data_IF_120292483486
#
_entry.id   IF_120292483486
#
_cell.length_a   1.000
_cell.length_b   1.000
_cell.length_c   1.000
_cell.angle_alpha   90.00
_cell.angle_beta   90.00
_cell.angle_gamma   90.00
#
_symmetry.space_group_name_H-M   'P 1'
#
loop_
_entity.id
_entity.type
_entity.pdbx_description
1 polymer ?
#
# COMPACT_ATOMS: atom_id res chain seq x y z
N UNK A 1 2.65 7.23 -14.68
CA UNK A 1 3.17 7.28 -13.48
C UNK A 1 3.50 6.45 -12.56
N UNK A 2 2.50 4.86 -12.81
CA UNK A 2 2.73 3.69 -11.94
C UNK A 2 4.16 3.14 -12.13
N UNK A 3 4.68 3.33 -13.27
CA UNK A 3 5.97 3.01 -14.15
C UNK A 3 7.23 4.21 -13.52
N UNK A 4 6.86 4.92 -12.88
CA UNK A 4 8.12 5.72 -12.70
C UNK A 4 7.75 5.76 -11.39
N UNK A 5 7.26 5.97 -10.78
CA UNK A 5 7.46 5.34 -8.87
C UNK A 5 7.82 3.69 -8.89
N UNK A 6 7.28 2.79 -10.08
CA UNK A 6 7.83 1.19 -9.40
C UNK A 6 9.67 1.35 -10.14
N UNK A 7 10.22 2.48 -10.80
CA UNK A 7 11.71 2.52 -11.04
C UNK A 7 11.94 3.64 -9.88
N UNK A 8 11.76 4.28 -9.17
CA UNK A 8 12.50 5.00 -7.77
C UNK A 8 13.59 3.39 -7.26
N UNK A 9 14.77 3.37 -7.06
CA UNK A 9 15.57 2.39 -6.66
C UNK A 9 15.69 3.05 -5.32
N UNK A 10 15.53 4.40 -4.59
CA UNK A 10 16.05 4.81 -3.08
C UNK A 10 14.81 5.81 -2.24
N UNK A 11 13.86 5.88 -1.78
CA UNK A 11 13.57 6.80 -0.99
C UNK A 11 14.00 8.11 -0.70
N UNK A 12 15.41 8.16 0.02
CA UNK A 12 16.27 8.79 0.07
C UNK A 12 16.82 10.31 -0.67
N UNK A 13 17.27 9.39 -2.12
CA UNK A 13 17.97 10.04 -3.32
C UNK A 13 16.52 10.72 -3.86
N UNK A 14 15.33 9.65 -4.00
CA UNK A 14 14.58 10.28 -4.86
C UNK A 14 12.83 11.09 -4.55
N UNK A 15 13.21 11.73 -3.36
CA UNK A 15 12.17 12.04 -2.21
C UNK A 15 11.68 13.11 -2.86
N UNK A 16 12.41 14.41 -3.70
CA UNK A 16 11.61 15.05 -4.51
C UNK A 16 10.31 14.91 -5.24
N UNK A 17 10.73 13.96 -6.32
CA UNK A 17 10.18 13.09 -7.01
C UNK A 17 9.15 12.17 -6.71
N UNK A 18 9.17 11.52 -5.20
CA UNK A 18 8.14 10.64 -4.70
C UNK A 18 7.23 11.27 -3.97
N UNK A 19 7.65 12.77 -3.61
CA UNK A 19 6.30 13.39 -3.09
C UNK A 19 5.73 13.99 -4.32
N UNK A 20 6.04 14.38 -4.85
CA UNK A 20 5.36 14.73 -6.30
C UNK A 20 4.12 13.77 -6.81
N UNK A 21 5.02 12.81 -7.16
CA UNK A 21 4.22 12.16 -7.73
C UNK A 21 3.11 11.29 -6.62
N UNK A 22 3.43 11.18 -5.33
CA UNK A 22 2.47 10.70 -4.32
C UNK A 22 1.27 11.94 -4.06
N UNK A 23 1.37 13.22 -4.14
CA UNK A 23 0.55 14.26 -4.13
C UNK A 23 -0.43 14.64 -6.02
N UNK A 24 0.29 13.65 -6.80
CA UNK A 24 -0.79 13.85 -7.83
C UNK A 24 -1.14 12.34 -7.87
N UNK A 25 -0.91 11.45 -6.79
CA UNK A 25 -2.00 10.49 -7.01
C UNK A 25 -2.87 10.37 -6.16
N UNK A 26 -2.53 11.26 -5.14
CA UNK A 26 -4.13 11.69 -4.15
C UNK A 26 -4.90 12.48 -5.29
N UNK A 27 -4.52 12.99 -6.31
CA UNK A 27 -5.72 13.84 -7.24
C UNK A 27 -6.06 12.86 -7.92
N UNK A 28 -5.54 11.54 -8.59
CA UNK A 28 -5.97 10.63 -9.61
C UNK A 28 -6.84 9.76 -8.58
N UNK A 29 -6.50 9.59 -7.35
CA UNK A 29 -7.17 8.55 -6.44
C UNK A 29 -8.89 9.18 -6.24
N UNK A 30 -9.15 10.63 -6.38
CA UNK A 30 -10.52 11.47 -6.32
C UNK A 30 -11.19 11.19 -7.42
N UNK A 31 -10.61 10.86 -8.73
CA UNK A 31 -11.56 10.75 -9.68
C UNK A 31 -11.52 9.51 -10.08
N UNK A 32 -13.10 8.70 -10.24
CA UNK A 32 -13.50 7.34 -10.47
C UNK A 32 -12.86 6.97 -11.43
N UNK A 33 -12.22 7.79 -12.80
CA UNK A 33 -11.69 7.13 -13.90
C UNK A 33 -10.45 6.54 -13.78
N UNK A 34 -9.86 7.29 -12.83
CA UNK A 34 -8.61 7.24 -12.23
C UNK A 34 -8.26 5.98 -11.41
N UNK A 35 -9.62 6.01 -10.21
CA UNK A 35 -9.17 4.59 -9.83
C UNK A 35 -9.62 3.24 -10.67
N UNK A 36 -10.37 2.83 -11.28
CA UNK A 36 -11.05 2.15 -12.42
C UNK A 36 -9.71 1.82 -13.34
N UNK A 37 -8.85 2.47 -13.38
CA UNK A 37 -7.79 2.44 -14.07
C UNK A 37 -6.52 2.16 -12.73
N UNK A 38 -6.61 2.48 -12.24
CA UNK A 38 -5.37 1.84 -11.27
C UNK A 38 -5.89 0.52 -10.41
N UNK A 39 -7.31 -0.03 -10.44
CA UNK A 39 -7.64 -1.58 -10.04
C UNK A 39 -7.15 -2.47 -11.34
N UNK A 40 -6.81 -1.92 -12.30
CA UNK A 40 -6.81 -2.95 -13.47
C UNK A 40 -5.57 -3.32 -13.12
N UNK A 41 -5.48 -4.90 -13.56
CA UNK A 41 -4.46 -6.01 -12.65
C UNK A 41 -3.31 -5.72 -14.01
N UNK A 42 -3.51 -5.35 -15.02
CA UNK A 42 -2.37 -4.94 -16.20
C UNK A 42 -1.60 -3.98 -15.69
N UNK A 43 -1.99 -3.18 -14.78
CA UNK A 43 -1.15 -2.21 -14.43
C UNK A 43 -0.64 -2.43 -13.16
N UNK A 44 -0.80 -3.27 -12.09
CA UNK A 44 0.24 -4.05 -11.30
C UNK A 44 0.57 -2.47 -10.27
N UNK A 45 -0.47 -1.86 -10.28
CA UNK A 45 -0.50 -0.20 -9.27
C UNK A 45 0.12 -1.22 -7.93
N UNK A 46 -1.03 -1.82 -7.45
CA UNK A 46 -1.14 -2.07 -6.17
C UNK A 46 1.07 -2.80 -5.77
N UNK A 47 0.97 -3.29 -6.08
CA UNK A 47 2.31 -4.10 -6.04
C UNK A 47 3.50 -3.02 -6.13
N UNK A 48 3.37 -2.00 -7.24
CA UNK A 48 4.10 -1.00 -7.16
C UNK A 48 4.24 -0.02 -6.09
N UNK A 49 2.89 -0.31 -5.09
CA UNK A 49 2.46 0.89 -4.14
C UNK A 49 3.33 -0.17 -3.07
N UNK A 50 3.02 -1.18 -2.79
CA UNK A 50 3.51 -2.08 -2.02
C UNK A 50 5.13 -1.88 -1.52
N UNK A 51 6.09 -2.18 -2.72
CA UNK A 51 7.30 -1.69 -3.19
C UNK A 51 7.86 -1.09 -2.59
N UNK A 52 6.84 0.21 -2.59
CA UNK A 52 7.20 1.56 -2.32
C UNK A 52 7.36 1.76 -0.69
N UNK A 53 6.13 1.39 -0.42
CA UNK A 53 5.91 1.58 0.98
C UNK A 53 6.88 0.75 2.04
N UNK A 54 7.58 -0.89 1.51
CA UNK A 54 8.58 -1.26 2.62
C UNK A 54 10.11 -0.47 1.62
N UNK A 55 10.16 0.15 0.84
CA UNK A 55 11.71 1.10 1.00
C UNK A 55 10.90 2.66 1.31
N UNK A 56 9.66 2.49 1.70
CA UNK A 56 9.84 3.75 2.90
C UNK A 56 9.97 3.31 4.14
N UNK A 57 9.72 2.51 4.32
CA UNK A 57 9.62 1.86 5.70
C UNK A 57 11.05 1.18 6.59
N UNK A 58 11.60 0.46 5.07
CA UNK A 58 13.48 0.39 5.52
C UNK A 58 14.26 1.24 5.84
N UNK A 59 13.77 2.51 5.10
CA UNK A 59 14.23 3.70 5.44
C UNK A 59 13.83 4.70 6.57
N UNK A 60 13.39 3.66 7.35
CA UNK A 60 12.41 4.85 8.33
C UNK A 60 13.43 4.82 9.66
N UNK A 61 14.61 5.76 9.71
CA UNK A 61 15.29 5.41 11.43
C UNK A 61 15.03 7.41 10.91
N UNK A 62 14.49 8.26 10.32
CA UNK A 62 14.17 9.51 10.03
C UNK A 62 12.69 9.91 10.41
N UNK A 63 11.91 10.64 11.52
CA UNK A 63 10.51 11.06 11.58
C UNK A 63 10.33 11.99 10.05
N UNK A 64 10.98 11.98 9.47
CA UNK A 64 10.81 12.77 8.58
C UNK A 64 10.11 12.10 7.43
N UNK A 65 9.81 10.49 7.58
CA UNK A 65 8.90 10.06 6.06
C UNK A 65 8.28 9.45 6.56
N UNK A 66 7.23 9.82 7.86
CA UNK A 66 5.96 9.64 8.44
C UNK A 66 4.56 10.35 7.51
N UNK A 67 5.05 11.48 7.04
CA UNK A 67 4.39 11.88 6.28
C UNK A 67 3.94 11.40 4.74
N UNK A 68 5.50 10.64 4.17
CA UNK A 68 4.96 10.00 2.91
C UNK A 68 4.56 8.91 2.86
N UNK A 69 5.28 8.08 4.13
CA UNK A 69 4.32 6.84 4.39
C UNK A 69 2.61 6.62 4.72
N UNK A 70 2.39 7.88 5.33
CA UNK A 70 1.09 7.53 5.55
C UNK A 70 0.11 8.73 4.10
N UNK A 71 0.79 9.33 3.16
CA UNK A 71 -0.08 9.74 1.82
C UNK A 71 0.10 8.28 1.34
N UNK A 72 1.02 7.68 0.97
CA UNK A 72 0.68 6.50 0.50
C UNK A 72 -0.05 5.49 0.98
N UNK A 73 -0.01 4.94 2.38
CA UNK A 73 -1.51 4.26 3.08
C UNK A 73 -3.15 5.01 2.18
N UNK A 74 -2.99 6.28 2.89
CA UNK A 74 -4.53 6.50 2.59
C UNK A 74 -4.37 6.30 0.55
N UNK A 75 -3.89 6.59 -0.22
CA UNK A 75 -3.78 6.21 -2.12
C UNK A 75 -4.06 4.86 -1.91
N UNK A 76 -3.38 3.63 -0.89
CA UNK A 76 -3.79 2.71 -1.11
C UNK A 76 -4.90 1.85 -0.46
N UNK A 77 -5.65 2.73 0.57
CA UNK A 77 -6.61 2.37 1.19
C UNK A 77 -7.81 2.84 0.12
N UNK A 78 -8.05 4.25 -0.45
CA UNK A 78 -8.81 4.59 -1.38
C UNK A 78 -8.92 3.19 -2.61
N UNK A 79 -7.56 2.89 -3.29
CA UNK A 79 -7.80 1.71 -4.19
C UNK A 79 -8.60 0.73 -3.91
N UNK A 80 -7.88 0.21 -2.64
CA UNK A 80 -8.57 -1.09 -2.37
C UNK A 80 -9.99 -1.35 -1.89
N UNK A 81 -10.35 -0.30 -1.58
CA UNK A 81 -11.93 0.50 -1.56
C UNK A 81 -12.37 0.37 -2.71
N UNK A 82 -11.96 0.70 -3.21
CA UNK A 82 -12.68 0.58 -4.79
C UNK A 82 -12.93 -0.47 -5.38
N UNK A 83 -11.77 -1.31 -5.70
CA UNK A 83 -11.58 -2.52 -5.41
C UNK A 83 -12.52 -3.92 -5.05
N UNK A 84 -12.66 -3.39 -3.85
CA UNK A 84 -13.80 -4.39 -3.12
C UNK A 84 -14.91 -4.26 -3.31
N UNK A 85 -15.25 -2.50 -3.84
CA UNK A 85 -16.86 -2.32 -4.69
C UNK A 85 -17.19 -3.03 -5.89
N UNK A 86 -16.41 -3.26 -6.77
CA UNK A 86 -16.18 -4.08 -7.82
C UNK A 86 -17.20 -5.29 -7.74
N UNK A 87 -17.28 -6.03 -8.48
CA UNK A 87 -17.80 -7.59 -8.93
C UNK A 87 -16.67 -8.86 -8.08
N UNK A 88 -16.73 -9.50 -7.64
CA UNK A 88 -16.21 -10.57 -6.80
C UNK A 88 -15.35 -11.19 -7.79
N UNK A 89 -15.33 -10.97 -9.37
CA UNK A 89 -14.43 -11.37 -10.43
C UNK A 89 -13.84 -10.21 -10.42
N UNK A 90 -13.98 -9.17 -10.87
CA UNK A 90 -13.12 -8.05 -10.96
C UNK A 90 -12.21 -8.00 -9.27
N UNK A 91 -12.37 -7.87 -8.27
CA UNK A 91 -11.76 -8.32 -7.27
C UNK A 91 -10.96 -9.13 -7.22
N UNK A 92 -11.46 -10.61 -7.37
CA UNK A 92 -10.33 -12.09 -7.69
C UNK A 92 -8.68 -11.96 -8.59
N UNK A 93 -9.65 -10.78 -9.69
CA UNK A 93 -8.09 -10.73 -10.55
C UNK A 93 -7.24 -9.69 -10.18
N UNK A 94 -8.19 -9.05 -9.53
CA UNK A 94 -7.39 -7.37 -8.72
C UNK A 94 -6.61 -8.10 -7.59
N UNK A 95 -7.09 -9.36 -6.65
CA UNK A 95 -5.98 -9.46 -5.79
C UNK A 95 -4.87 -10.83 -5.95
N UNK A 96 -4.65 -11.05 -7.07
CA UNK A 96 -3.86 -11.48 -7.84
C UNK A 96 -2.35 -10.76 -7.91
N UNK A 97 -2.70 -9.07 -7.69
CA UNK A 97 -1.88 -7.83 -7.37
C UNK A 97 -0.86 -7.80 -6.43
N UNK A 98 -1.95 -7.90 -5.49
CA UNK A 98 -1.71 -7.72 -3.96
C UNK A 98 -0.42 -8.45 -3.48
N UNK A 99 0.84 -8.53 -4.37
CA UNK A 99 2.43 -9.20 -4.12
C UNK A 99 2.22 -10.60 -3.22
N UNK A 100 3.27 -11.14 -2.61
CA UNK A 100 3.57 -11.98 -2.08
C UNK A 100 2.67 -12.21 -0.85
N UNK A 101 2.99 -13.12 0.20
CA UNK A 101 2.68 -13.67 1.49
C UNK A 101 3.55 -12.33 2.51
N UNK A 102 4.85 -11.66 1.52
CA UNK A 102 6.04 -11.45 2.61
C UNK A 102 5.45 -9.75 2.89
N UNK A 103 4.89 -9.20 2.12
CA UNK A 103 4.55 -8.29 2.37
C UNK A 103 3.48 -8.01 3.52
N UNK A 104 2.56 -8.43 3.91
CA UNK A 104 1.82 -9.08 4.62
C UNK A 104 2.88 -8.82 6.32
N UNK A 105 4.07 -9.80 5.80
CA UNK A 105 4.73 -9.80 7.09
C UNK A 105 5.43 -8.86 7.57
N UNK A 106 5.50 -8.21 6.47
CA UNK A 106 6.99 -6.74 6.84
C UNK A 106 5.86 -5.84 7.41
N UNK A 107 4.45 -5.68 6.48
CA UNK A 107 3.78 -4.30 7.78
C UNK A 107 3.11 -4.62 8.55
N UNK A 108 3.39 -6.36 8.98
CA UNK A 108 2.99 -6.85 10.69
C UNK A 108 3.98 -6.51 11.51
N UNK A 109 5.04 -6.29 11.32
CA UNK A 109 6.84 -5.83 11.48
C UNK A 109 6.66 -4.52 11.87
N UNK A 110 5.78 -3.91 11.18
CA UNK A 110 5.65 -2.26 11.05
C UNK A 110 5.30 -1.71 12.23
N UNK A 111 3.71 -2.59 12.29
CA UNK A 111 2.92 -2.31 13.38
C UNK A 111 3.55 -2.15 14.97
N UNK A 112 4.30 -3.39 15.02
CA UNK A 112 5.29 -3.27 16.50
C UNK A 112 6.36 -1.76 16.69
N UNK A 113 6.25 -0.74 15.80
CA UNK A 113 7.50 -0.36 16.09
C UNK A 113 6.45 1.07 16.58
N UNK A 114 7.45 1.78 17.36
CA UNK A 114 7.07 2.44 18.64
C UNK A 114 6.42 3.77 17.89
N UNK A 115 7.14 4.30 16.30
CA UNK A 115 6.78 5.76 15.58
C UNK A 115 5.16 5.22 15.51
N UNK A 116 4.93 3.93 14.60
CA UNK A 116 4.07 3.76 14.35
C UNK A 116 2.34 3.70 15.21
N UNK A 117 2.76 2.90 16.48
CA UNK A 117 1.84 2.83 17.22
C UNK A 117 1.57 4.05 17.66
N UNK A 118 1.53 5.22 17.70
CA UNK A 118 0.85 6.40 18.17
C UNK A 118 0.36 7.33 17.28
N UNK A 119 0.24 6.91 15.78
CA UNK A 119 -0.05 7.56 14.39
C UNK A 119 -1.05 7.13 13.59
N UNK A 120 -2.26 7.85 12.84
CA UNK A 120 -2.54 7.81 11.80
C UNK A 120 -2.63 6.85 10.81
N UNK A 121 -1.36 6.51 10.59
CA UNK A 121 -0.47 5.60 9.91
C UNK A 121 -1.23 4.39 10.15
N UNK A 122 -0.81 4.09 12.01
CA UNK A 122 -1.48 3.01 12.42
C UNK A 122 -2.99 2.13 11.85
N UNK A 123 -3.60 3.33 11.29
CA UNK A 123 -5.19 3.13 11.53
C UNK A 123 -5.45 2.71 9.98
N UNK A 124 -4.45 3.45 9.15
CA UNK A 124 -4.22 3.54 7.55
C UNK A 124 -3.62 1.40 7.44
N UNK A 125 -2.43 1.58 8.14
CA UNK A 125 -1.74 0.33 7.95
C UNK A 125 -2.39 -0.77 8.13
N UNK A 126 -3.74 -0.70 9.42
CA UNK A 126 -4.65 -1.98 9.53
C UNK A 126 -5.59 -2.15 8.42
N UNK A 127 -6.06 -1.16 7.90
CA UNK A 127 -7.24 -1.24 6.82
C UNK A 127 -6.27 -1.69 5.47
N UNK A 128 -5.93 -0.95 5.43
CA UNK A 128 -4.82 -1.58 3.94
C UNK A 128 -4.11 -3.39 4.37
N UNK A 129 -3.67 -3.50 5.78
CA UNK A 129 -3.98 -5.29 5.73
C UNK A 129 -5.18 -6.30 5.69
N UNK A 130 -5.73 -5.51 6.19
CA UNK A 130 -7.04 -6.47 6.58
C UNK A 130 -7.44 -6.70 5.01
N UNK A 131 -7.66 -5.34 4.07
CA UNK A 131 -7.79 -5.61 2.33
C UNK A 131 -6.46 -6.69 2.00
N UNK A 132 -5.65 -6.85 2.42
CA UNK A 132 -4.28 -7.21 1.60
C UNK A 132 -5.00 -9.14 2.21
N UNK A 133 -5.53 -9.36 3.38
CA UNK A 133 -5.50 -10.55 3.46
C UNK A 133 -7.22 -11.25 3.26
N UNK A 134 -7.85 -9.96 2.83
CA UNK A 134 -9.16 -10.59 2.25
C UNK A 134 -9.18 -11.22 1.51
N UNK A 135 -9.92 -12.26 1.38
CA UNK A 135 -10.39 -13.63 0.40
C UNK A 135 -9.03 -14.53 0.22
N UNK A 136 -7.93 -14.37 1.33
CA UNK A 136 -6.49 -15.05 0.51
C UNK A 136 -6.30 -15.81 2.30
N UNK A 137 -6.27 -16.64 1.92
CA UNK A 137 -6.30 -17.72 2.95
C UNK A 137 -5.25 -18.41 3.89
N UNK A 138 -4.43 -18.20 2.95
CA UNK A 138 -2.60 -17.88 3.52
C UNK A 138 -1.87 -16.62 4.25
N UNK A 139 -2.59 -15.68 3.33
CA UNK A 139 -2.17 -14.15 3.95
C UNK A 139 -3.04 -13.81 5.31
N UNK A 140 -4.17 -14.91 5.64
CA UNK A 140 -5.24 -14.81 6.64
C UNK A 140 -4.64 -15.95 7.65
N UNK A 141 -3.97 -16.93 7.70
CA UNK A 141 -2.97 -17.29 8.42
C UNK A 141 -1.76 -16.57 9.00
N UNK A 142 -1.10 -15.47 8.26
CA UNK A 142 -0.10 -15.11 8.99
C UNK A 142 -0.50 -13.77 9.64
N UNK A 143 -1.36 -13.62 9.05
CA UNK A 143 -2.46 -12.40 10.63
C UNK A 143 -2.80 -13.20 11.61
N UNK A 144 -3.57 -14.39 11.63
CA UNK A 144 -3.85 -14.73 12.88
C UNK A 144 -2.84 -15.40 13.68
N UNK A 145 -1.37 -15.94 13.08
CA UNK A 145 -0.30 -16.53 14.17
C UNK A 145 0.18 -15.49 14.41
N UNK A 146 0.63 -14.48 13.79
CA UNK A 146 0.89 -12.75 14.96
C UNK A 146 0.55 -12.33 15.81
N UNK A 147 -0.88 -12.60 16.38
CA UNK A 147 -2.00 -11.84 16.46
C UNK A 147 -1.96 -13.36 18.04
N UNK A 148 -1.41 -14.83 18.29
CA UNK A 148 -1.56 -15.50 18.71
C UNK A 148 -1.17 -15.46 19.88
#
# INVERSE_FOLDING_TARGET
MVTRLGAIPSVTRARPLLQVLLKLFRLCVKVNRCQEVLIKPELKSMEVFLRTLQLCLDSDKDSSQTGVTEQLLDIMETILSKATSESEENFTEFSQTLGSAEYVKSLLSCTNQQVVKNSSVLVHLTRVLAALVYGNKEKMKILLDHFR
#
